data_IF_749632226845
#
_entry.id   IF_749632226845
#
_cell.length_a   1.000
_cell.length_b   1.000
_cell.length_c   1.000
_cell.angle_alpha   90.00
_cell.angle_beta   90.00
_cell.angle_gamma   90.00
#
_symmetry.space_group_name_H-M   'P 1'
#
loop_
_entity.id
_entity.type
_entity.pdbx_description
1 polymer ?
#
# COMPACT_ATOMS: atom_id res chain seq x y z
N UNK A 1 -13.56 -14.96 -7.51
CA UNK A 1 -13.44 -13.42 -7.70
C UNK A 1 -12.24 -13.39 -7.26
N UNK A 2 -11.61 -13.17 -8.63
CA UNK A 2 -10.29 -13.11 -7.97
C UNK A 2 -10.22 -11.19 -7.57
N UNK A 3 -10.05 -10.85 -6.76
CA UNK A 3 -10.36 -9.14 -5.71
C UNK A 3 -8.90 -8.68 -6.59
N UNK A 4 -8.92 -7.17 -6.80
CA UNK A 4 -7.79 -6.66 -7.54
C UNK A 4 -6.50 -6.55 -6.49
N UNK A 5 -5.35 -6.95 -6.57
CA UNK A 5 -4.53 -6.40 -5.46
C UNK A 5 -3.84 -4.84 -6.02
N UNK A 6 -3.14 -3.98 -4.91
CA UNK A 6 -2.64 -2.73 -5.38
C UNK A 6 -1.62 -2.82 -3.70
N UNK A 7 -1.27 -1.38 -3.90
CA UNK A 7 -0.47 -1.08 -2.74
C UNK A 7 -0.77 0.43 -2.05
N UNK A 8 -0.57 0.87 -1.11
CA UNK A 8 -0.91 1.78 -0.61
C UNK A 8 0.24 3.19 -0.45
N UNK A 9 0.11 4.21 -1.12
CA UNK A 9 0.94 4.97 -1.49
C UNK A 9 0.67 6.27 -0.82
N UNK A 10 1.85 6.84 -0.08
CA UNK A 10 1.52 8.47 0.54
C UNK A 10 1.85 9.26 0.26
N UNK A 11 1.70 10.65 0.51
CA UNK A 11 1.79 12.15 -0.48
C UNK A 11 2.74 11.94 -0.90
N UNK A 12 3.96 11.65 -0.23
CA UNK A 12 5.27 11.76 -0.82
C UNK A 12 5.88 10.79 -1.52
N UNK A 13 5.19 9.42 -2.80
CA UNK A 13 4.63 8.64 -3.37
C UNK A 13 5.82 7.29 -2.82
N UNK A 14 5.72 7.70 -1.82
CA UNK A 14 6.30 6.17 -1.06
C UNK A 14 5.60 4.96 -0.91
N UNK A 15 5.80 3.72 -0.55
CA UNK A 15 4.94 2.69 -0.90
C UNK A 15 4.99 2.11 0.94
N UNK A 16 3.46 2.37 1.35
CA UNK A 16 3.80 1.48 3.07
C UNK A 16 4.15 -0.02 2.69
N UNK A 17 4.59 -0.28 3.70
CA UNK A 17 4.96 -1.92 4.26
C UNK A 17 4.31 -2.20 5.57
N UNK A 18 4.12 -1.92 6.16
CA UNK A 18 3.68 -1.98 7.30
C UNK A 18 4.02 -0.71 8.77
N UNK A 19 3.77 -1.59 9.61
CA UNK A 19 4.35 -0.28 11.09
C UNK A 19 5.13 -1.26 11.57
N UNK A 20 6.11 -0.57 12.74
CA UNK A 20 7.30 -1.18 12.58
C UNK A 20 6.71 -1.18 14.40
N UNK A 21 7.89 -1.94 15.41
CA UNK A 21 7.28 -2.32 16.87
C UNK A 21 6.54 -1.11 17.89
N UNK A 22 6.97 -0.25 17.24
CA UNK A 22 6.17 1.04 17.46
C UNK A 22 5.46 1.89 17.07
N UNK A 23 4.77 1.19 16.50
CA UNK A 23 3.24 1.33 15.74
C UNK A 23 3.39 2.10 14.19
N UNK A 24 4.84 2.83 14.32
CA UNK A 24 4.76 4.11 13.46
C UNK A 24 5.13 3.09 11.66
N UNK A 25 4.77 4.07 10.77
CA UNK A 25 4.54 3.37 9.82
C UNK A 25 5.98 3.56 8.76
N UNK A 26 6.13 1.99 7.90
CA UNK A 26 7.28 2.11 7.62
C UNK A 26 6.98 1.93 5.72
N UNK A 27 8.21 2.76 5.28
CA UNK A 27 7.50 2.84 3.79
C UNK A 27 8.99 2.66 2.84
N UNK A 28 8.95 2.24 1.77
CA UNK A 28 9.54 1.70 0.66
C UNK A 28 9.34 2.35 -0.77
N UNK A 29 10.43 2.24 -1.48
CA UNK A 29 10.25 2.60 -2.52
C UNK A 29 10.43 1.45 -4.13
N UNK A 30 10.67 0.01 -3.29
CA UNK A 30 10.30 -0.92 -3.70
C UNK A 30 8.81 -1.53 -4.24
N UNK A 31 8.26 -2.05 -4.86
CA UNK A 31 6.54 -2.07 -4.50
C UNK A 31 6.52 -3.73 -4.15
N UNK A 32 7.73 -4.34 -4.61
CA UNK A 32 8.12 -5.82 -3.86
C UNK A 32 7.82 -6.03 -2.49
N UNK A 33 8.47 -5.06 -1.81
CA UNK A 33 7.78 -5.29 -0.43
C UNK A 33 7.36 -4.11 -0.15
N UNK A 34 6.36 -3.80 -0.76
CA UNK A 34 5.15 -3.25 -0.52
C UNK A 34 3.65 -3.61 0.52
N UNK A 35 3.12 -3.01 1.07
CA UNK A 35 2.18 -3.94 1.45
C UNK A 35 1.15 -4.48 0.41
N UNK A 36 0.55 -5.45 -0.18
CA UNK A 36 -0.36 -5.79 -1.04
C UNK A 36 -1.71 -6.02 -0.28
N UNK A 37 -2.53 -5.23 -0.59
CA UNK A 37 -4.00 -4.80 -0.31
C UNK A 37 -5.04 -5.27 -1.41
N UNK A 38 -6.35 -5.32 -1.06
CA UNK A 38 -7.39 -5.07 -2.20
C UNK A 38 -7.88 -3.83 -2.01
N UNK A 39 -8.39 -3.29 -2.86
CA UNK A 39 -9.02 -1.89 -2.64
C UNK A 39 -10.12 -1.90 -1.33
N UNK A 40 -10.87 -3.13 -1.48
CA UNK A 40 -11.72 -2.92 -0.17
C UNK A 40 -11.20 -2.76 1.28
N UNK A 41 -9.96 -3.58 1.51
CA UNK A 41 -8.71 -3.15 2.73
C UNK A 41 -8.31 -1.86 2.44
N UNK A 42 -8.10 -1.28 1.21
CA UNK A 42 -7.72 -0.02 1.69
C UNK A 42 -8.34 1.45 1.84
N UNK A 43 -9.47 0.82 1.98
CA UNK A 43 -10.42 1.94 2.66
C UNK A 43 -10.66 2.40 3.86
N UNK A 44 -9.87 0.97 5.00
CA UNK A 44 -9.37 1.31 6.55
C UNK A 44 -8.42 2.42 6.42
N UNK A 45 -7.56 2.31 5.40
CA UNK A 45 -6.28 3.56 5.36
C UNK A 45 -6.45 4.75 4.85
N UNK A 46 -7.72 5.30 5.04
CA UNK A 46 -7.72 7.57 4.61
C UNK A 46 -6.88 8.15 3.82
N UNK A 47 -5.42 8.03 4.16
CA UNK A 47 -4.39 8.76 4.65
C UNK A 47 -3.22 8.14 3.53
N UNK A 48 -3.78 6.93 3.09
CA UNK A 48 -2.96 6.47 1.73
C UNK A 48 -3.89 6.39 0.39
N UNK A 49 -3.36 6.73 -0.41
CA UNK A 49 -3.53 6.63 -2.27
C UNK A 49 -3.72 5.00 -2.32
N UNK A 50 -4.73 4.07 -2.52
CA UNK A 50 -4.61 3.04 -3.58
C UNK A 50 -4.15 2.95 -4.90
N UNK A 51 -2.82 1.92 -5.19
CA UNK A 51 -2.58 2.36 -6.53
C UNK A 51 -2.66 0.42 -7.37
N UNK A 52 -3.53 0.12 -7.75
CA UNK A 52 -3.85 -1.29 -8.38
C UNK A 52 -1.93 -1.96 -9.04
N UNK A 53 -1.72 -2.89 -8.74
CA UNK A 53 -0.48 -3.83 -9.16
C UNK A 53 -0.39 -3.72 -10.71
N UNK A 54 -1.47 -3.62 -11.27
CA UNK A 54 -1.40 -3.71 -12.75
C UNK A 54 -0.72 -2.02 -13.58
N UNK A 55 -1.34 -1.33 -12.71
CA UNK A 55 -0.80 0.32 -13.54
C UNK A 55 0.81 0.43 -12.76
N UNK A 56 1.07 -0.19 -12.34
CA UNK A 56 2.29 -0.50 -11.81
C UNK A 56 3.19 -1.40 -12.32
N UNK A 57 2.67 -2.03 -13.67
CA UNK A 57 3.68 -2.46 -14.39
C UNK A 57 4.42 -1.82 -15.58
#
# INVERSE_FOLDING_TARGET
MNEELGVLVNPKRAYYVGNNRDGLPVYTVNTEYAHKCTRKEAEQFPQFRWVSLEELR
#
